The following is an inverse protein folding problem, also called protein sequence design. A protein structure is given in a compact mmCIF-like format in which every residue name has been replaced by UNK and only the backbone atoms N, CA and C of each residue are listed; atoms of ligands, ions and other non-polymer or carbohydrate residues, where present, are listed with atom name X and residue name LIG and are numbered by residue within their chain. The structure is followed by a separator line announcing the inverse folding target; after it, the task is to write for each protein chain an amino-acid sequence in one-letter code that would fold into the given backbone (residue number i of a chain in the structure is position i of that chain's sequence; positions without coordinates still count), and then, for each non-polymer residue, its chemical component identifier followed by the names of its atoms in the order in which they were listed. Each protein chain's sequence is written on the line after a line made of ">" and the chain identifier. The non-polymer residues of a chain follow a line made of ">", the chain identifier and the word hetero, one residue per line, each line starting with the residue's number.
data_IF_625749005941
#
_entry.id   IF_625749005941
#
_cell.length_a   1.000
_cell.length_b   1.000
_cell.length_c   1.000
_cell.angle_alpha   90.00
_cell.angle_beta   90.00
_cell.angle_gamma   90.00
#
_symmetry.space_group_name_H-M   'P 1'
#
loop_
_entity.id
_entity.type
_entity.pdbx_description
1 polymer ?
#
# COMPACT_ATOMS: atom_id res chain seq x y z
N UNK A 1 5.37 6.45 19.32
CA UNK A 1 4.82 5.08 20.08
C UNK A 1 3.80 5.70 21.47
N UNK A 2 2.72 5.76 21.22
CA UNK A 2 1.48 5.89 22.17
C UNK A 2 1.39 4.79 23.24
N UNK A 3 1.93 4.65 24.47
CA UNK A 3 1.78 3.12 24.81
C UNK A 3 0.30 2.78 24.82
N UNK A 4 -1.00 3.82 25.37
CA UNK A 4 -1.70 3.38 25.90
C UNK A 4 -2.63 2.92 24.50
N UNK A 5 -2.72 3.45 23.27
CA UNK A 5 -3.16 2.56 22.40
C UNK A 5 -2.52 1.35 21.65
N UNK A 6 -1.44 1.08 21.81
CA UNK A 6 -0.78 0.08 21.41
C UNK A 6 -1.37 -1.28 22.57
N UNK A 7 -1.54 -0.98 23.64
CA UNK A 7 -2.09 -1.63 24.62
C UNK A 7 -3.98 -2.10 23.93
N UNK A 8 -4.59 -1.29 23.94
CA UNK A 8 -5.99 -1.14 23.38
C UNK A 8 -6.17 -1.80 21.91
N UNK A 9 -5.25 -1.60 21.27
CA UNK A 9 -4.82 -2.52 20.19
C UNK A 9 -4.56 -3.78 19.91
N UNK A 10 -3.46 -4.50 20.85
CA UNK A 10 -2.86 -5.15 21.41
C UNK A 10 -4.36 -6.59 21.84
N UNK A 11 -5.07 -5.60 22.90
CA UNK A 11 -6.20 -6.53 24.01
C UNK A 11 -6.80 -7.04 22.38
N UNK A 12 -7.06 -5.50 21.54
CA UNK A 12 -8.29 -6.24 20.88
C UNK A 12 -8.51 -7.10 19.77
N UNK A 13 -6.99 -7.03 19.60
CA UNK A 13 -6.49 -8.11 18.42
C UNK A 13 -6.28 -9.86 18.75
N UNK A 14 -5.50 -9.71 19.98
CA UNK A 14 -6.05 -10.84 20.80
C UNK A 14 -7.15 -11.50 20.51
N UNK A 15 -8.25 -10.65 21.58
CA UNK A 15 -9.53 -11.00 21.58
C UNK A 15 -10.19 -11.63 20.23
N UNK A 16 -9.68 -10.74 19.81
CA UNK A 16 -10.49 -11.17 18.17
C UNK A 16 -9.74 -12.67 17.65
N UNK A 17 -8.43 -12.34 17.30
CA UNK A 17 -7.66 -13.97 17.55
C UNK A 17 -8.10 -15.31 17.88
N UNK A 18 -8.06 -15.17 19.26
CA UNK A 18 -8.81 -16.14 20.30
C UNK A 18 -10.28 -16.52 19.95
N UNK A 19 -11.03 -15.57 19.55
CA UNK A 19 -12.43 -16.36 19.08
C UNK A 19 -12.91 -16.31 18.32
N UNK A 20 -12.13 -15.95 16.83
CA UNK A 20 -12.35 -15.98 15.26
C UNK A 20 -11.55 -17.50 14.89
N UNK A 21 -10.47 -17.66 15.36
CA UNK A 21 -9.79 -18.78 15.09
C UNK A 21 -10.65 -20.34 15.54
N UNK A 22 -10.57 -21.94 14.95
CA UNK A 22 -10.30 -22.54 15.24
C UNK A 22 -9.34 -22.94 16.62
N UNK A 23 -7.92 -22.77 15.90
CA UNK A 23 -6.89 -23.28 16.60
C UNK A 23 -5.83 -22.20 17.40
N UNK A 24 -6.74 -21.58 18.50
CA UNK A 24 -5.89 -20.51 18.97
C UNK A 24 -4.84 -20.75 19.68
N UNK A 25 -3.19 -20.14 19.69
CA UNK A 25 -2.12 -20.58 20.83
C UNK A 25 -2.52 -20.98 21.98
N UNK A 26 -1.73 -21.78 22.38
CA UNK A 26 -1.93 -22.65 23.79
C UNK A 26 -1.92 -21.75 25.36
N UNK A 27 -1.26 -20.10 24.91
CA UNK A 27 -1.24 -19.50 25.99
C UNK A 27 -2.70 -18.71 26.10
N UNK A 28 -3.09 -17.99 24.66
CA UNK A 28 -4.57 -17.18 24.55
C UNK A 28 -5.29 -18.52 24.98
N UNK A 29 -5.48 -19.39 24.48
CA UNK A 29 -6.47 -20.71 24.95
C UNK A 29 -6.54 -20.71 26.47
N UNK A 30 -5.59 -20.57 27.18
CA UNK A 30 -5.42 -21.13 28.37
C UNK A 30 -6.19 -20.10 29.28
N UNK A 31 -6.03 -18.68 28.69
CA UNK A 31 -5.89 -17.31 29.54
C UNK A 31 -7.86 -17.00 28.91
N UNK A 32 -8.45 -17.75 27.64
CA UNK A 32 -9.39 -17.46 27.42
C UNK A 32 -10.59 -18.55 28.40
N UNK A 33 -9.92 -19.43 28.11
CA UNK A 33 -10.79 -20.49 29.33
C UNK A 33 -10.69 -20.41 30.47
N UNK A 34 -9.83 -19.27 31.12
CA UNK A 34 -9.87 -18.88 32.39
C UNK A 34 -11.19 -17.84 33.03
N UNK A 35 -11.09 -17.35 31.70
CA UNK A 35 -12.04 -16.31 31.33
C UNK A 35 -13.57 -16.74 31.41
N UNK A 36 -13.81 -17.65 30.62
CA UNK A 36 -14.91 -18.58 30.74
C UNK A 36 -15.56 -19.04 32.27
N UNK A 37 -14.51 -19.52 32.77
CA UNK A 37 -14.94 -20.31 34.31
C UNK A 37 -15.22 -19.01 35.22
N UNK A 38 -14.70 -17.45 34.75
CA UNK A 38 -15.11 -16.23 35.76
C UNK A 38 -13.99 -16.28 36.72
N UNK A 39 -12.61 -16.56 36.35
CA UNK A 39 -11.74 -16.72 37.50
C UNK A 39 -10.91 -15.55 37.06
N UNK A 40 -10.64 -15.26 35.90
CA UNK A 40 -10.02 -13.59 35.37
C UNK A 40 -10.77 -13.58 34.32
N UNK A 41 -10.48 -11.94 33.76
CA UNK A 41 -10.75 -11.36 32.43
C UNK A 41 -9.96 -11.33 31.40
N UNK A 42 -9.98 -12.14 30.22
CA UNK A 42 -9.01 -11.68 29.09
C UNK A 42 -8.18 -10.38 29.02
N UNK A 43 -8.29 -9.14 29.20
CA UNK A 43 -7.51 -8.35 29.70
C UNK A 43 -7.13 -7.95 30.41
N UNK A 44 -7.12 -8.30 31.58
CA UNK A 44 -6.51 -8.28 33.22
C UNK A 44 -5.54 -9.49 32.49
N UNK A 45 -5.26 -10.72 31.64
CA UNK A 45 -4.15 -11.22 31.52
C UNK A 45 -2.89 -10.50 30.62
N UNK A 46 -3.72 -9.78 29.68
CA UNK A 46 -2.82 -9.05 28.47
C UNK A 46 -2.04 -8.02 29.36
N UNK A 47 -2.87 -7.39 29.94
CA UNK A 47 -2.19 -6.06 31.02
C UNK A 47 -1.31 -6.71 31.86
N UNK A 48 -1.92 -7.90 32.54
CA UNK A 48 -0.35 -8.68 33.35
C UNK A 48 0.82 -9.02 32.53
N UNK A 49 0.58 -9.58 31.83
CA UNK A 49 1.68 -9.57 30.07
C UNK A 49 2.37 -8.20 30.21
N UNK A 50 1.89 -7.47 29.38
CA UNK A 50 2.51 -5.95 29.31
C UNK A 50 2.98 -5.44 30.73
N UNK A 51 2.38 -5.62 31.72
CA UNK A 51 3.02 -5.31 32.83
C UNK A 51 4.19 -5.73 33.21
N UNK A 52 4.35 -7.01 32.77
CA UNK A 52 5.58 -7.99 33.57
C UNK A 52 6.43 -8.07 32.64
N UNK A 53 6.60 -7.52 31.22
CA UNK A 53 7.64 -7.81 30.10
C UNK A 53 8.33 -6.90 30.62
N UNK A 54 9.56 -6.93 29.82
CA UNK A 54 11.03 -6.47 30.13
C UNK A 54 10.58 -5.66 28.48
N UNK A 55 9.86 -6.10 27.95
CA UNK A 55 9.95 -5.30 25.89
C UNK A 55 8.69 -3.87 26.37
N UNK A 56 7.98 -3.74 27.33
CA UNK A 56 6.90 -2.71 27.87
C UNK A 56 7.43 -1.21 27.99
N UNK A 57 8.64 -0.96 28.20
CA UNK A 57 9.10 0.44 27.88
C UNK A 57 10.70 0.34 27.67
N UNK A 58 10.75 1.10 27.50
CA UNK A 58 12.62 1.60 26.91
C UNK A 58 13.05 1.64 28.78
N UNK A 59 12.58 2.04 29.43
CA UNK A 59 13.19 1.78 30.56
C UNK A 59 13.77 0.24 31.01
N UNK A 60 12.83 -0.02 31.25
CA UNK A 60 12.65 -1.93 31.44
C UNK A 60 13.81 -2.32 30.84
N UNK A 61 13.33 -1.79 29.39
CA UNK A 61 14.23 -3.00 28.24
C UNK A 61 16.16 -2.72 28.41
N UNK A 62 16.08 -1.24 29.07
CA UNK A 62 17.77 -0.71 29.27
C UNK A 62 18.43 -1.57 30.59
N UNK A 63 17.25 -1.24 31.99
CA UNK A 63 17.40 -2.13 33.22
C UNK A 63 17.67 -3.76 33.01
N UNK A 64 17.11 -4.14 32.02
CA UNK A 64 17.25 -5.56 31.63
C UNK A 64 18.91 -5.65 31.12
N UNK A 65 19.00 -4.69 29.89
CA UNK A 65 20.65 -4.88 29.17
C UNK A 65 21.60 -4.52 30.12
N UNK A 66 21.13 -3.15 31.28
CA UNK A 66 22.49 -3.56 32.07
C UNK A 66 22.83 -4.74 33.24
N UNK A 67 21.44 -5.13 33.55
CA UNK A 67 21.62 -6.46 33.97
C UNK A 67 21.13 -7.99 33.60
N UNK A 68 21.30 -8.69 32.81
CA UNK A 68 20.66 -9.74 31.96
C UNK A 68 20.81 -10.52 32.74
N UNK A 69 18.48 -11.24 33.06
CA UNK A 69 19.02 -12.29 33.70
C UNK A 69 18.25 -13.23 32.80
N UNK A 70 18.42 -14.19 31.89
CA UNK A 70 18.85 -15.32 31.33
C UNK A 70 17.00 -15.97 31.63
N UNK A 71 16.56 -16.11 33.14
CA UNK A 71 15.16 -16.92 33.43
C UNK A 71 14.44 -15.47 33.53
N UNK A 72 14.23 -14.45 33.36
CA UNK A 72 13.27 -13.54 33.15
C UNK A 72 12.73 -13.60 31.55
N UNK A 73 14.62 -13.45 30.75
CA UNK A 73 14.14 -13.59 29.19
C UNK A 73 13.46 -14.96 28.93
N UNK A 74 13.89 -15.75 29.39
CA UNK A 74 13.06 -17.09 28.80
C UNK A 74 11.65 -17.10 29.19
N UNK A 75 11.18 -16.63 30.30
CA UNK A 75 9.69 -16.50 31.31
C UNK A 75 8.98 -15.19 30.67
N UNK A 76 9.68 -14.24 29.82
CA UNK A 76 8.82 -13.07 29.13
C UNK A 76 7.57 -13.28 28.85
N UNK A 77 6.26 -12.93 29.51
CA UNK A 77 5.00 -13.19 29.01
C UNK A 77 4.83 -12.32 27.48
N UNK A 78 5.45 -11.35 27.02
CA UNK A 78 5.13 -10.88 25.69
C UNK A 78 5.68 -11.47 24.61
N UNK A 79 7.47 -12.15 24.82
CA UNK A 79 7.98 -13.11 24.24
C UNK A 79 7.63 -14.46 24.22
N UNK A 80 6.71 -15.20 24.78
CA UNK A 80 6.58 -16.02 24.84
C UNK A 80 4.96 -16.15 23.90
N UNK A 81 4.16 -15.60 24.22
CA UNK A 81 3.18 -15.06 23.32
C UNK A 81 3.16 -14.90 21.79
N UNK A 82 4.56 -13.65 21.71
CA UNK A 82 5.26 -13.44 20.45
C UNK A 82 5.71 -15.12 19.76
N UNK A 83 6.03 -15.59 20.62
CA UNK A 83 7.11 -17.12 19.94
C UNK A 83 5.82 -18.24 19.69
N UNK A 84 4.98 -18.19 20.45
CA UNK A 84 3.14 -19.25 20.14
C UNK A 84 3.04 -18.64 18.69
N UNK A 85 2.96 -17.44 18.91
CA UNK A 85 2.27 -16.74 17.71
C UNK A 85 3.32 -16.97 16.20
N UNK A 86 4.61 -16.94 16.15
CA UNK A 86 4.95 -16.98 14.93
C UNK A 86 5.49 -18.20 14.43
N UNK A 87 5.31 -19.27 16.05
CA UNK A 87 5.52 -20.75 15.45
C UNK A 87 4.29 -21.20 15.09
N UNK A 88 2.92 -20.60 15.34
CA UNK A 88 1.63 -21.38 14.68
C UNK A 88 1.63 -20.27 13.88
N UNK A 89 2.00 -18.95 12.88
CA UNK A 89 1.62 -18.27 11.57
C UNK A 89 2.86 -19.10 10.80
N UNK A 90 4.15 -19.95 11.14
CA UNK A 90 4.84 -20.45 9.94
C UNK A 90 4.59 -21.73 9.89
N UNK A 91 3.51 -22.56 10.75
CA UNK A 91 3.31 -24.03 10.66
C UNK A 91 2.99 -24.12 10.07
N UNK A 92 3.16 -24.97 8.74
CA UNK A 92 2.40 -25.67 8.12
C UNK A 92 2.09 -27.41 7.89
N UNK A 93 1.09 -27.75 7.66
CA UNK A 93 1.11 -29.49 7.71
C UNK A 93 1.48 -29.94 6.99
N UNK A 94 1.92 -31.27 7.09
CA UNK A 94 2.67 -32.16 5.93
C UNK A 94 1.23 -32.24 5.16
N UNK A 95 -0.05 -32.06 5.28
CA UNK A 95 -0.84 -32.00 3.97
C UNK A 95 -0.78 -30.80 3.60
N UNK A 96 -0.91 -29.53 3.66
CA UNK A 96 -1.00 -28.22 3.47
C UNK A 96 0.26 -28.18 3.02
N UNK A 97 1.56 -28.96 3.01
CA UNK A 97 2.53 -29.09 1.95
C UNK A 97 2.28 -29.99 0.58
N UNK A 98 1.83 -30.84 0.85
CA UNK A 98 1.56 -32.00 -0.24
C UNK A 98 0.59 -31.65 -1.04
N UNK A 99 -0.98 -30.52 -0.82
CA UNK A 99 -1.68 -29.92 -1.30
C UNK A 99 -1.23 -28.48 -1.84
N UNK A 100 0.35 -27.81 -1.15
CA UNK A 100 0.49 -26.62 -2.10
C UNK A 100 1.73 -27.18 -3.36
N UNK A 101 2.55 -28.46 -3.23
CA UNK A 101 2.81 -29.15 -3.94
C UNK A 101 2.31 -29.96 -5.12
N UNK A 102 1.39 -29.98 -4.88
CA UNK A 102 -0.07 -30.90 -6.23
C UNK A 102 -0.42 -29.54 -6.83
N UNK A 103 -0.61 -28.78 -6.19
CA UNK A 103 -1.20 -27.61 -6.53
C UNK A 103 -0.41 -26.66 -7.74
N UNK A 104 1.15 -26.58 -7.04
CA UNK A 104 2.31 -26.01 -7.93
C UNK A 104 2.56 -26.97 -9.28
N UNK A 105 2.37 -28.07 -9.26
CA UNK A 105 2.25 -28.95 -10.38
C UNK A 105 1.41 -29.17 -11.22
N UNK A 106 0.09 -28.70 -11.11
CA UNK A 106 -1.56 -29.29 -11.45
C UNK A 106 -1.37 -27.65 -12.55
N UNK A 107 -0.66 -25.93 -11.56
CA UNK A 107 -0.89 -25.12 -12.44
C UNK A 107 0.70 -24.91 -13.42
N UNK A 108 1.36 -25.45 -13.24
CA UNK A 108 2.46 -25.57 -14.52
C UNK A 108 1.81 -26.69 -15.88
N UNK A 109 1.25 -27.59 -15.37
CA UNK A 109 0.41 -28.36 -16.13
C UNK A 109 -0.57 -27.81 -17.30
N UNK A 110 -1.57 -26.80 -16.29
CA UNK A 110 -2.47 -25.68 -16.70
C UNK A 110 -1.75 -24.61 -17.69
N UNK A 111 -0.99 -24.31 -17.25
CA UNK A 111 -0.15 -22.96 -18.43
C UNK A 111 0.37 -23.87 -19.66
N UNK A 112 1.50 -24.81 -19.32
CA UNK A 112 1.64 -26.03 -20.53
C UNK A 112 0.38 -26.24 -21.60
N UNK A 113 -0.96 -26.94 -20.86
CA UNK A 113 -1.61 -26.75 -21.97
C UNK A 113 -2.31 -25.93 -22.43
N UNK A 114 -2.77 -24.25 -21.96
CA UNK A 114 -3.14 -23.22 -22.58
C UNK A 114 -2.19 -23.04 -23.59
N UNK A 115 -0.68 -23.02 -23.40
CA UNK A 115 0.12 -22.88 -24.49
C UNK A 115 0.20 -23.70 -25.47
N UNK A 116 0.35 -24.69 -25.29
CA UNK A 116 -0.30 -25.57 -26.55
C UNK A 116 -1.26 -25.36 -27.04
N UNK A 117 -2.33 -25.66 -26.60
CA UNK A 117 -4.05 -25.07 -27.51
C UNK A 117 -4.18 -23.37 -28.08
N UNK A 118 -3.15 -23.05 -27.78
CA UNK A 118 -3.20 -21.34 -28.09
C UNK A 118 -1.54 -20.64 -28.34
N UNK A 119 -0.68 -21.89 -29.70
CA UNK A 119 0.59 -21.44 -30.03
C UNK A 119 0.76 -20.26 -30.44
N UNK A 120 0.00 -19.38 -31.03
CA UNK A 120 -0.08 -18.26 -31.80
C UNK A 120 0.27 -16.93 -31.18
N UNK A 121 -0.85 -16.83 -29.41
CA UNK A 121 -0.96 -16.34 -28.66
C UNK A 121 0.25 -16.10 -27.56
N UNK A 122 0.14 -14.76 -27.46
CA UNK A 122 1.23 -14.10 -26.44
C UNK A 122 0.28 -14.39 -24.83
N UNK A 123 1.07 -15.18 -24.43
CA UNK A 123 1.09 -14.95 -22.88
C UNK A 123 2.07 -14.25 -22.32
N UNK A 124 1.98 -13.01 -21.34
CA UNK A 124 2.67 -12.69 -20.20
C UNK A 124 2.89 -13.47 -19.01
N UNK A 125 3.89 -14.00 -18.28
CA UNK A 125 3.76 -14.57 -16.44
C UNK A 125 3.15 -13.59 -16.15
N UNK A 126 2.53 -13.90 -14.94
CA UNK A 126 2.27 -13.33 -13.35
C UNK A 126 3.49 -12.22 -12.88
N UNK A 127 2.77 -11.68 -12.43
CA UNK A 127 3.82 -10.45 -11.45
C UNK A 127 4.66 -11.17 -10.56
N UNK A 128 6.09 -10.94 -10.58
CA UNK A 128 7.01 -11.76 -10.08
C UNK A 128 8.25 -11.01 -8.86
N UNK A 129 7.75 -9.39 -9.05
CA UNK A 129 8.93 -7.98 -8.54
C UNK A 129 10.04 -8.35 -9.55
N UNK A 130 9.80 -8.93 -10.41
CA UNK A 130 10.62 -8.53 -11.65
C UNK A 130 10.36 -7.73 -12.84
N UNK A 131 11.24 -7.12 -13.35
CA UNK A 131 11.23 -5.87 -14.50
C UNK A 131 10.70 -6.17 -15.56
N UNK A 132 8.96 -5.16 -15.25
CA UNK A 132 8.39 -5.75 -17.15
C UNK A 132 8.13 -4.25 -17.60
N UNK A 133 7.63 -5.35 -18.95
CA UNK A 133 7.01 -3.34 -19.80
C UNK A 133 5.63 -3.26 -19.97
N UNK A 134 5.04 -2.52 -19.98
CA UNK A 134 3.45 -2.36 -20.52
C UNK A 134 3.42 -1.21 -21.31
N UNK A 135 2.38 -1.30 -22.42
CA UNK A 135 2.52 -0.19 -23.13
C UNK A 135 0.97 0.19 -23.33
N UNK A 136 0.53 0.84 -23.86
CA UNK A 136 -0.70 2.32 -23.40
C UNK A 136 -0.93 3.15 -24.33
N UNK A 137 -2.36 3.42 -24.42
CA UNK A 137 -2.85 5.21 -24.25
C UNK A 137 -3.25 5.92 -23.55
N UNK A 138 -3.15 7.04 -23.75
CA UNK A 138 -3.98 7.93 -22.70
C UNK A 138 -5.69 7.54 -23.05
N UNK A 139 -6.19 7.42 -21.97
CA UNK A 139 -7.71 7.12 -21.99
C UNK A 139 -8.25 7.65 -21.01
N UNK A 140 -9.64 8.20 -21.31
CA UNK A 140 -10.82 8.36 -20.50
C UNK A 140 -10.96 7.53 -19.72
N UNK A 141 -11.81 7.49 -18.57
CA UNK A 141 -12.98 6.87 -17.63
C UNK A 141 -13.90 6.85 -18.98
N UNK A 142 -14.28 5.15 -18.67
CA UNK A 142 -16.07 4.98 -19.18
C UNK A 142 -16.82 6.25 -18.34
N UNK A 143 -17.94 6.65 -19.69
CA UNK A 143 -18.85 7.63 -19.27
C UNK A 143 -19.70 7.32 -18.07
N UNK A 144 -19.40 8.12 -16.96
CA UNK A 144 -20.40 7.90 -15.68
C UNK A 144 -21.61 9.53 -15.38
N UNK A 145 -22.51 9.15 -15.07
CA UNK A 145 -23.41 10.50 -14.79
C UNK A 145 -23.03 10.67 -13.72
N UNK A 146 -22.49 9.84 -13.06
CA UNK A 146 -21.89 10.49 -11.24
C UNK A 146 -20.84 11.33 -11.61
N UNK A 147 -20.08 11.17 -12.88
CA UNK A 147 -19.09 12.20 -12.63
C UNK A 147 -19.58 13.71 -13.95
N UNK A 148 -19.30 14.29 -13.82
CA UNK A 148 -19.81 15.51 -14.67
C UNK A 148 -18.99 16.17 -15.69
N UNK A 149 -17.46 15.54 -15.31
CA UNK A 149 -16.14 15.95 -16.10
C UNK A 149 -16.38 15.98 -17.59
N UNK A 150 -16.52 16.72 -18.53
CA UNK A 150 -16.54 16.34 -19.87
C UNK A 150 -15.38 16.16 -20.49
N UNK A 151 -14.37 16.15 -19.92
CA UNK A 151 -12.76 15.29 -20.07
C UNK A 151 -12.55 14.98 -18.89
N UNK A 152 -12.33 13.51 -18.82
CA UNK A 152 -11.99 12.62 -17.57
C UNK A 152 -10.74 11.64 -17.69
N UNK A 153 -9.69 12.37 -18.45
CA UNK A 153 -8.67 11.47 -18.85
C UNK A 153 -7.67 12.51 -17.99
N UNK A 154 -7.43 13.23 -17.36
CA UNK A 154 -6.83 14.29 -16.79
C UNK A 154 -7.56 15.09 -15.43
N UNK A 155 -6.68 15.56 -14.61
CA UNK A 155 -6.94 16.58 -13.52
C UNK A 155 -6.09 17.59 -13.99
N UNK A 156 -6.59 19.10 -12.78
CA UNK A 156 -6.24 19.40 -12.95
C UNK A 156 -5.85 20.26 -11.23
N UNK A 157 -4.80 21.06 -10.99
CA UNK A 157 -4.85 22.10 -10.07
C UNK A 157 -5.51 22.74 -9.48
N UNK A 158 -7.19 23.21 -10.42
CA UNK A 158 -8.12 23.71 -9.92
C UNK A 158 -8.66 22.86 -9.20
N UNK A 159 -8.80 21.72 -9.64
CA UNK A 159 -9.52 20.18 -8.80
C UNK A 159 -9.23 19.89 -7.36
N UNK A 160 -7.64 19.94 -7.37
CA UNK A 160 -7.19 19.92 -5.94
C UNK A 160 -7.53 21.36 -5.14
N UNK A 161 -7.03 21.63 -5.81
CA UNK A 161 -7.96 23.47 -4.82
C UNK A 161 -9.39 23.51 -4.45
N UNK A 162 -10.11 22.76 -5.14
CA UNK A 162 -11.77 22.80 -5.29
C UNK A 162 -11.99 21.72 -3.84
N UNK A 163 -10.89 20.92 -3.75
CA UNK A 163 -11.09 19.69 -2.26
C UNK A 163 -10.73 20.06 -1.19
N UNK A 164 -10.16 21.56 -1.03
CA UNK A 164 -9.47 22.18 -0.27
C UNK A 164 -10.42 22.23 1.06
N UNK A 165 -9.98 21.88 2.26
CA UNK A 165 -10.72 21.96 3.37
C UNK A 165 -9.49 21.92 4.91
N UNK A 166 -9.54 22.98 5.52
CA UNK A 166 -8.85 23.59 6.13
C UNK A 166 -9.19 22.73 7.27
N UNK A 167 -7.74 22.60 8.05
CA UNK A 167 -7.89 21.12 9.07
C UNK A 167 -8.37 19.96 9.02
N UNK A 168 -8.83 19.54 7.77
CA UNK A 168 -8.60 18.28 7.58
C UNK A 168 -7.38 17.43 7.14
N UNK A 169 -7.50 15.95 7.48
CA UNK A 169 -6.55 15.32 7.79
C UNK A 169 -5.89 14.90 6.24
N UNK A 170 -7.28 14.83 4.93
CA UNK A 170 -7.34 14.40 3.64
C UNK A 170 -7.03 15.68 2.73
N UNK A 171 -7.58 16.64 3.13
CA UNK A 171 -8.04 17.72 2.37
C UNK A 171 -7.22 18.82 2.81
N UNK A 172 -6.86 19.31 3.66
CA UNK A 172 -6.09 20.24 3.56
C UNK A 172 -4.57 20.41 2.93
N UNK A 173 -4.19 21.67 2.95
CA UNK A 173 -3.10 22.06 1.92
C UNK A 173 -2.31 22.96 1.68
N UNK A 174 -1.29 23.22 1.80
CA UNK A 174 -0.38 24.57 2.34
C UNK A 174 -0.60 25.73 1.56
N UNK A 175 -0.86 26.47 2.38
CA UNK A 175 -1.46 28.17 1.80
C UNK A 175 -0.79 28.61 0.50
N UNK A 176 0.63 28.13 0.13
CA UNK A 176 1.63 28.51 -1.07
C UNK A 176 1.45 28.11 -1.64
N UNK A 177 0.25 26.87 -1.97
CA UNK A 177 -0.04 26.22 -3.59
C UNK A 177 -1.57 26.81 -3.83
N UNK A 178 -2.28 27.17 -2.74
CA UNK A 178 -3.44 27.80 -2.90
C UNK A 178 -2.80 29.21 -3.49
N UNK A 179 -2.42 30.03 -3.30
CA UNK A 179 -1.31 31.06 -3.75
C UNK A 179 -1.72 31.32 -4.98
N UNK A 180 -0.59 30.38 -5.52
CA UNK A 180 0.40 29.94 -6.84
C UNK A 180 -0.80 29.88 -7.78
N UNK A 181 -2.33 28.95 -6.89
CA UNK A 181 -3.01 29.20 -7.43
C UNK A 181 -3.65 29.90 -8.14
N UNK A 182 -4.20 30.84 -7.27
CA UNK A 182 -4.87 31.92 -7.25
C UNK A 182 -3.95 33.25 -8.41
N UNK A 183 -2.81 33.18 -8.44
CA UNK A 183 -2.05 34.09 -9.06
C UNK A 183 -1.87 33.15 -10.73
N UNK A 184 -2.16 32.16 -10.48
CA UNK A 184 -1.71 31.51 -11.65
C UNK A 184 -0.10 31.67 -12.13
N UNK A 185 0.69 31.38 -11.04
CA UNK A 185 2.02 31.48 -11.20
C UNK A 185 2.39 30.12 -11.20
N UNK A 186 2.14 29.40 -12.68
CA UNK A 186 2.74 28.33 -13.44
C UNK A 186 3.85 27.77 -14.29
N UNK A 187 4.28 29.19 -14.50
CA UNK A 187 4.87 29.15 -15.73
C UNK A 187 5.24 28.45 -16.86
N UNK A 188 5.97 27.38 -17.09
CA UNK A 188 6.28 26.78 -18.29
C UNK A 188 5.05 25.46 -18.40
N UNK A 189 4.98 25.27 -17.32
CA UNK A 189 4.24 24.02 -16.69
C UNK A 189 2.22 24.15 -16.87
N UNK A 190 2.22 25.17 -17.06
CA UNK A 190 0.85 25.61 -17.53
C UNK A 190 0.47 24.99 -19.06
N UNK A 191 -0.74 24.61 -19.11
CA UNK A 191 -1.48 23.67 -20.79
C UNK A 191 -1.77 24.55 -21.06
N UNK A 192 -1.97 24.49 -22.77
CA UNK A 192 -1.96 25.52 -23.92
C UNK A 192 -3.81 26.32 -23.09
N UNK A 193 -4.48 26.05 -22.89
CA UNK A 193 -5.57 26.71 -22.29
C UNK A 193 -5.28 27.13 -20.69
N UNK A 194 -3.99 27.15 -19.87
CA UNK A 194 -3.53 28.09 -18.98
C UNK A 194 -4.23 27.09 -17.93
N UNK A 195 -4.03 25.89 -17.88
CA UNK A 195 -4.46 25.01 -16.54
C UNK A 195 -3.08 24.19 -16.47
N UNK A 196 -2.71 24.17 -15.01
CA UNK A 196 -2.19 23.30 -14.62
C UNK A 196 -2.51 21.98 -14.06
N UNK A 197 -1.60 20.91 -15.02
CA UNK A 197 -2.49 19.68 -15.24
C UNK A 197 -1.65 18.97 -13.60
N UNK A 198 -2.46 17.52 -13.24
CA UNK A 198 -2.08 17.08 -12.00
C UNK A 198 -1.83 15.78 -11.95
N UNK A 199 -3.07 15.19 -12.79
CA UNK A 199 -2.89 14.05 -12.74
C UNK A 199 -3.74 13.38 -14.45
N UNK A 200 -3.01 12.37 -15.14
CA UNK A 200 -3.59 11.33 -16.15
C UNK A 200 -3.74 10.11 -16.22
N UNK A 201 -4.45 9.56 -16.60
CA UNK A 201 -4.75 8.30 -17.30
C UNK A 201 -4.39 7.62 -18.57
N UNK A 202 -3.32 6.62 -18.16
CA UNK A 202 -3.38 5.70 -19.32
C UNK A 202 -4.01 4.11 -18.94
N UNK A 203 -4.20 2.98 -20.19
CA UNK A 203 -4.73 1.99 -19.74
C UNK A 203 -3.49 0.62 -19.60
N UNK A 204 -2.30 1.26 -19.26
CA UNK A 204 -1.23 0.59 -18.55
C UNK A 204 -1.48 -0.67 -18.05
N UNK A 205 -1.51 -2.23 -18.09
CA UNK A 205 -1.75 -3.13 -16.78
C UNK A 205 -0.67 -2.82 -15.88
N UNK A 206 -0.90 -2.39 -14.93
CA UNK A 206 -0.18 -2.30 -13.30
C UNK A 206 -0.42 -2.86 -12.11
N UNK A 207 0.15 -3.28 -11.36
CA UNK A 207 -0.14 -3.57 -9.49
C UNK A 207 0.80 -3.36 -9.16
N UNK A 208 0.66 -3.85 -7.71
CA UNK A 208 1.48 -3.50 -6.44
C UNK A 208 3.18 -3.86 -6.86
N UNK A 209 3.72 -2.54 -6.43
CA UNK A 209 5.50 -2.79 -7.15
C UNK A 209 5.66 -1.97 -8.62
N UNK A 210 4.50 -1.61 -9.16
CA UNK A 210 4.38 -0.58 -9.84
C UNK A 210 4.69 1.05 -9.58
N UNK A 211 4.62 1.40 -8.51
CA UNK A 211 4.19 2.62 -8.21
C UNK A 211 5.92 3.72 -7.91
N UNK A 212 5.82 4.69 -9.07
CA UNK A 212 7.35 5.44 -9.23
C UNK A 212 7.83 5.02 -10.51
N UNK A 213 6.72 3.72 -10.99
CA UNK A 213 7.28 3.60 -12.68
C UNK A 213 6.86 4.59 -13.80
N UNK A 214 8.50 4.60 -14.69
CA UNK A 214 8.39 5.59 -15.31
C UNK A 214 7.32 5.53 -16.45
N UNK A 215 6.92 6.95 -16.74
CA UNK A 215 5.71 6.61 -17.95
C UNK A 215 6.21 7.11 -19.23
N UNK A 216 6.79 6.50 -20.14
CA UNK A 216 7.02 7.45 -21.66
C UNK A 216 6.64 7.79 -22.58
N UNK A 217 6.68 8.85 -23.20
CA UNK A 217 5.81 8.60 -24.51
C UNK A 217 6.60 7.98 -26.04
N UNK A 218 6.10 8.11 -27.28
CA UNK A 218 6.55 7.48 -27.97
C UNK A 218 8.04 7.46 -28.29
N UNK A 219 8.89 8.74 -28.04
CA UNK A 219 10.22 9.07 -27.90
C UNK A 219 11.05 8.59 -27.11
N UNK A 220 10.00 7.79 -26.03
CA UNK A 220 11.52 7.72 -24.88
C UNK A 220 11.55 8.76 -23.57
N UNK A 221 10.91 9.80 -24.00
CA UNK A 221 10.68 10.97 -23.17
C UNK A 221 9.73 10.90 -22.20
N UNK A 222 9.99 10.93 -20.73
CA UNK A 222 9.41 11.18 -19.43
C UNK A 222 8.24 12.12 -19.69
N UNK A 223 6.92 11.68 -19.44
CA UNK A 223 6.27 12.71 -19.50
C UNK A 223 4.86 12.19 -18.10
N UNK A 224 5.35 11.05 -17.17
CA UNK A 224 4.91 10.88 -15.97
C UNK A 224 5.34 10.19 -14.88
N UNK A 225 4.85 9.66 -14.16
CA UNK A 225 5.45 8.27 -13.29
C UNK A 225 3.63 8.07 -12.83
N UNK A 226 3.72 6.57 -12.53
CA UNK A 226 2.39 5.87 -12.58
C UNK A 226 2.41 5.67 -10.78
N UNK A 227 1.53 6.02 -10.01
CA UNK A 227 1.66 5.59 -8.58
C UNK A 227 0.08 5.16 -8.09
N UNK A 228 -0.86 4.90 -9.09
CA UNK A 228 -1.76 3.99 -8.37
C UNK A 228 -2.71 3.23 -9.67
N UNK A 229 -3.72 2.66 -9.61
CA UNK A 229 -4.72 2.21 -10.69
C UNK A 229 -6.09 2.90 -9.84
N UNK A 230 -7.16 2.88 -11.05
CA UNK A 230 -8.50 3.11 -10.47
C UNK A 230 -9.27 1.71 -9.81
N UNK A 231 -10.25 1.95 -9.34
CA UNK A 231 -11.04 1.41 -8.01
C UNK A 231 -11.43 -0.16 -8.97
N UNK A 232 -11.90 -0.18 -10.56
CA UNK A 232 -12.11 -1.22 -11.31
C UNK A 232 -10.89 -1.81 -11.54
N UNK A 233 -9.28 -1.24 -11.12
CA UNK A 233 -7.94 -1.73 -11.83
C UNK A 233 -7.52 -2.44 -10.28
N UNK A 234 -8.65 -2.45 -9.33
CA UNK A 234 -8.76 -3.93 -8.12
C UNK A 234 -8.37 -5.30 -8.15
N UNK A 235 -9.41 -5.24 -9.44
CA UNK A 235 -9.35 -6.58 -10.11
C UNK A 235 -8.19 -7.01 -11.06
N UNK A 236 -7.34 -5.96 -11.66
CA UNK A 236 -6.31 -6.26 -12.24
C UNK A 236 -5.44 -7.56 -12.00
N UNK A 237 -5.36 -8.30 -10.72
CA UNK A 237 -4.41 -8.95 -10.21
C UNK A 237 -5.29 -10.34 -10.72
N UNK A 238 -6.05 -10.49 -11.12
CA UNK A 238 -6.91 -11.70 -11.80
C UNK A 238 -7.29 -11.41 -13.33
N UNK A 239 -7.94 -10.39 -13.37
CA UNK A 239 -8.06 -10.39 -14.92
C UNK A 239 -8.15 -8.64 -15.39
N UNK A 240 -7.58 -8.26 -16.47
CA UNK A 240 -7.17 -7.22 -16.74
C UNK A 240 -8.43 -6.59 -17.37
N UNK A 241 -9.08 -5.76 -17.52
CA UNK A 241 -10.32 -5.20 -18.63
C UNK A 241 -10.30 -3.83 -19.34
N UNK A 242 -9.91 -3.66 -20.46
CA UNK A 242 -9.42 -2.82 -21.03
C UNK A 242 -10.52 -1.36 -20.94
N UNK A 243 -11.77 -1.79 -21.03
CA UNK A 243 -12.79 -0.76 -21.21
C UNK A 243 -12.73 -0.07 -19.53
N UNK A 244 -12.63 -1.14 -18.12
CA UNK A 244 -12.65 -0.31 -17.36
C UNK A 244 -11.56 0.10 -16.40
N UNK A 245 -10.26 -0.56 -16.62
CA UNK A 245 -9.07 -0.35 -16.18
C UNK A 245 -8.30 0.81 -16.63
N UNK A 246 -8.01 1.51 -15.31
CA UNK A 246 -7.03 2.97 -15.83
C UNK A 246 -6.02 2.99 -14.76
N UNK A 247 -4.56 3.24 -15.32
CA UNK A 247 -3.53 3.43 -14.61
C UNK A 247 -3.31 4.71 -14.37
N UNK A 248 -3.34 5.63 -12.86
CA UNK A 248 -3.22 6.78 -12.68
C UNK A 248 -2.09 7.40 -12.50
N UNK A 249 -1.69 8.40 -13.10
CA UNK A 249 0.35 8.84 -13.41
C UNK A 249 -0.60 10.41 -13.03
N UNK A 250 0.92 10.53 -11.93
CA UNK A 250 1.34 12.20 -11.93
C UNK A 250 1.90 12.43 -13.17
N UNK A 251 1.58 14.27 -13.55
CA UNK A 251 2.16 14.64 -14.51
C UNK A 251 3.17 15.13 -14.70
N UNK A 252 4.46 14.83 -15.35
CA UNK A 252 5.62 15.19 -15.05
C UNK A 252 5.64 16.96 -15.15
N UNK A 253 4.79 17.51 -15.30
CA UNK A 253 4.87 19.19 -15.35
C UNK A 253 4.36 19.66 -14.24
N UNK A 254 3.44 18.82 -13.67
CA UNK A 254 3.19 19.17 -11.44
C UNK A 254 4.10 18.54 -10.70
N UNK A 255 5.13 17.80 -11.55
CA UNK A 255 6.25 17.53 -10.30
C UNK A 255 7.16 18.51 -10.53
N UNK A 256 7.76 18.81 -11.86
CA UNK A 256 8.53 19.95 -11.98
C UNK A 256 8.04 21.33 -11.26
N UNK A 257 6.89 21.47 -11.60
CA UNK A 257 6.09 22.90 -11.41
C UNK A 257 6.07 22.64 -9.44
N UNK A 258 6.40 21.86 -8.81
CA UNK A 258 5.99 21.25 -7.48
C UNK A 258 7.95 21.85 -6.89
N UNK A 259 8.50 21.20 -7.85
CA UNK A 259 10.06 21.27 -7.64
C UNK A 259 10.31 22.97 -7.77
N UNK A 260 9.98 23.26 -9.11
CA UNK A 260 10.23 25.26 -9.43
C UNK A 260 9.68 25.84 -8.46
N UNK A 261 8.58 25.95 -8.64
CA UNK A 261 7.40 27.29 -7.96
C UNK A 261 7.03 27.15 -6.70
N UNK A 262 6.99 25.73 -5.95
CA UNK A 262 6.97 25.80 -4.50
C UNK A 262 7.67 25.11 -3.82
N UNK A 263 8.83 24.73 -4.14
CA UNK A 263 9.82 24.53 -3.53
C UNK A 263 10.81 25.19 -3.66
N UNK A 264 11.32 25.82 -4.84
CA UNK A 264 12.58 26.82 -5.11
C UNK A 264 13.35 26.29 -5.52
N UNK A 265 13.38 24.57 -5.80
CA UNK A 265 14.47 24.20 -5.76
C UNK A 265 15.28 23.99 -7.32
N UNK A 266 16.25 25.54 -7.49
CA UNK A 266 16.27 25.24 -8.88
C UNK A 266 17.59 24.60 -9.43
N UNK A 267 18.83 24.01 -8.41
CA UNK A 267 19.26 22.91 -8.48
C UNK A 267 19.08 21.84 -9.52
N UNK A 268 17.49 21.17 -8.84
CA UNK A 268 17.47 20.19 -9.45
C UNK A 268 16.84 20.55 -11.00
N UNK A 269 16.11 21.75 -10.83
CA UNK A 269 15.63 21.75 -12.52
C UNK A 269 16.74 22.21 -13.43
N UNK A 270 18.00 22.33 -13.11
CA UNK A 270 19.29 23.06 -13.71
C UNK A 270 19.83 21.81 -14.19
N UNK A 271 19.92 20.66 -13.08
CA UNK A 271 20.57 19.30 -13.38
C UNK A 271 19.75 18.21 -14.56
N UNK A 272 18.24 19.03 -14.72
CA UNK A 272 17.00 18.21 -16.04
C UNK A 272 17.57 18.34 -16.83
N UNK A 273 17.79 17.85 -18.38
CA UNK A 273 17.52 18.10 -19.50
C UNK A 273 16.14 17.56 -20.32
N UNK A 274 15.18 18.94 -19.87
CA UNK A 274 13.60 19.36 -20.65
C UNK A 274 13.66 19.37 -21.51
N UNK A 275 12.54 18.24 -22.06
CA UNK A 275 12.85 18.31 -23.72
C UNK A 275 11.48 19.63 -24.14
N UNK A 276 11.17 20.83 -24.64
CA UNK A 276 10.09 21.36 -25.06
C UNK A 276 9.26 21.14 -25.94
#
# INVERSE_FOLDING_TARGET
>A
FYAPLEEDVYKTQLTLYTTKTNEPITILFNAWMKYKEGTETFDAFIENAIAKSIFSSQEKLEAFILNPNEEQFKNDPLLLISKELFAKYRYKSEEDKALDDEFQKAYRMMIQGMREMNPNEKYYPDANSTLRLTYGKVLPLPVDKRNDASVNYFTTLKGTVAKYKPNDDEFDMPQKLIDLHKAKDFGPYADKAGHLPVNFLTDNDITGGNSGSPVLNGKGELIGLAFDGNIEAMAGDVIFDPELQRTINVDVRYILFIIDKYAGAKNIIDELTIKK
#
